data_IF_359794032638
#
_entry.id   IF_359794032638
#
_cell.length_a   1.000
_cell.length_b   1.000
_cell.length_c   1.000
_cell.angle_alpha   90.00
_cell.angle_beta   90.00
_cell.angle_gamma   90.00
#
_symmetry.space_group_name_H-M   'P 1'
#
loop_
_entity.id
_entity.type
_entity.pdbx_description
1 polymer ?
#
# COMPACT_ATOMS: atom_id res chain seq x y z
N UNK A 1 -22.92 -15.62 4.99
CA UNK A 1 -21.88 -15.43 5.77
C UNK A 1 -20.61 -16.33 6.03
N UNK A 2 -19.59 -15.57 5.40
CA UNK A 2 -18.53 -15.87 5.64
C UNK A 2 -17.82 -14.66 6.32
N UNK A 3 -17.35 -15.17 7.86
CA UNK A 3 -16.23 -14.24 8.17
C UNK A 3 -15.03 -13.85 7.60
N UNK A 4 -15.21 -12.60 7.17
CA UNK A 4 -14.35 -11.66 6.87
C UNK A 4 -12.67 -12.23 7.46
N UNK A 5 -11.65 -12.81 6.58
CA UNK A 5 -10.97 -13.26 6.92
C UNK A 5 -9.81 -13.18 8.04
N UNK A 6 -9.93 -12.42 9.47
CA UNK A 6 -9.02 -11.85 10.14
C UNK A 6 -7.48 -11.49 9.85
N UNK A 7 -7.78 -13.13 9.20
CA UNK A 7 -6.31 -13.19 8.79
C UNK A 7 -5.24 -12.21 7.45
N UNK A 8 -6.63 -12.18 6.49
CA UNK A 8 -5.95 -11.04 5.23
C UNK A 8 -6.11 -9.91 5.65
N UNK A 9 -7.08 -9.48 6.32
CA UNK A 9 -6.85 -7.97 7.32
C UNK A 9 -6.07 -8.11 8.56
N UNK A 10 -5.35 -9.24 9.15
CA UNK A 10 -4.13 -8.91 10.12
C UNK A 10 -2.85 -8.93 8.89
N UNK A 11 -2.58 -9.39 7.60
CA UNK A 11 -1.78 -9.67 6.83
C UNK A 11 -1.54 -8.29 6.14
N UNK A 12 -2.55 -7.30 6.00
CA UNK A 12 -2.57 -6.00 5.34
C UNK A 12 -1.90 -5.18 6.38
N UNK A 13 -2.78 -5.61 7.42
CA UNK A 13 -2.10 -4.31 8.32
C UNK A 13 -0.47 -4.70 9.02
N UNK A 14 0.02 -5.81 8.65
CA UNK A 14 1.26 -6.19 8.73
C UNK A 14 2.32 -5.58 8.07
N UNK A 15 1.67 -5.88 6.46
CA UNK A 15 2.18 -5.08 5.39
C UNK A 15 2.69 -3.93 5.50
N UNK A 16 1.18 -3.02 5.86
CA UNK A 16 1.81 -1.12 5.89
C UNK A 16 2.13 -0.94 6.88
N UNK A 17 2.31 -1.80 8.25
CA UNK A 17 3.05 -1.20 9.55
C UNK A 17 4.57 -1.40 8.80
N UNK A 18 5.37 -2.70 7.75
CA UNK A 18 6.55 -2.51 7.42
C UNK A 18 6.67 -1.79 6.66
N UNK A 19 6.22 -1.74 5.60
CA UNK A 19 6.22 -0.53 4.24
C UNK A 19 6.50 0.47 5.15
N UNK A 20 5.29 1.10 5.76
CA UNK A 20 5.61 2.32 6.84
C UNK A 20 7.01 2.23 7.94
N UNK A 21 7.62 1.32 8.25
CA UNK A 21 8.99 1.12 8.68
C UNK A 21 9.92 1.43 7.86
N UNK A 22 10.15 0.73 6.82
CA UNK A 22 11.18 0.93 5.68
C UNK A 22 11.45 2.27 5.08
N UNK A 23 9.76 2.90 5.09
CA UNK A 23 9.96 4.11 4.01
C UNK A 23 10.25 5.16 5.33
N UNK A 24 9.77 4.88 6.49
CA UNK A 24 10.38 5.69 7.39
C UNK A 24 12.04 5.73 7.74
N UNK A 25 12.59 4.44 7.54
CA UNK A 25 14.16 4.21 7.58
C UNK A 25 14.94 5.05 6.48
N UNK A 26 14.71 5.11 5.39
CA UNK A 26 15.12 5.37 4.60
C UNK A 26 14.90 7.10 4.48
N UNK A 27 13.52 7.62 4.56
CA UNK A 27 13.22 9.03 4.42
C UNK A 27 14.15 9.93 5.44
N UNK A 28 14.44 8.93 6.97
CA UNK A 28 14.80 9.70 7.99
C UNK A 28 16.10 9.79 7.66
N UNK A 29 16.33 8.86 7.37
CA UNK A 29 17.93 8.74 6.93
C UNK A 29 18.82 10.03 5.71
N UNK A 30 17.39 9.94 4.79
CA UNK A 30 17.94 11.41 4.06
C UNK A 30 18.07 12.81 4.65
N UNK A 31 16.81 12.73 5.19
CA UNK A 31 16.30 14.14 6.45
C UNK A 31 17.31 14.41 7.46
N UNK A 32 18.27 13.44 7.91
CA UNK A 32 19.01 13.62 8.98
C UNK A 32 18.15 13.71 10.33
N UNK A 33 16.92 13.00 10.52
CA UNK A 33 16.44 12.92 11.44
C UNK A 33 15.58 11.77 12.15
N UNK A 34 16.74 10.87 11.90
CA UNK A 34 16.61 9.61 12.14
C UNK A 34 16.84 9.90 13.77
N UNK A 35 16.62 9.22 14.52
CA UNK A 35 16.67 9.41 16.33
C UNK A 35 15.82 8.51 16.63
N UNK A 36 16.27 8.07 17.92
CA UNK A 36 15.09 6.53 18.90
C UNK A 36 14.10 7.56 19.07
N UNK A 37 13.90 8.90 19.13
CA UNK A 37 12.62 9.31 19.43
C UNK A 37 11.77 9.17 18.22
N UNK A 38 12.68 9.54 17.05
CA UNK A 38 11.07 9.40 16.16
C UNK A 38 10.74 8.32 15.45
N UNK A 39 11.34 7.40 16.04
CA UNK A 39 11.54 5.74 15.44
C UNK A 39 10.19 4.75 16.32
N UNK A 40 10.42 5.81 17.57
CA UNK A 40 9.65 5.22 18.35
C UNK A 40 8.19 5.85 18.56
N UNK A 41 8.22 7.23 18.51
CA UNK A 41 6.98 7.47 17.31
C UNK A 41 6.18 6.98 16.58
N UNK A 42 7.00 6.82 15.54
CA UNK A 42 6.28 6.23 14.51
C UNK A 42 5.94 4.78 14.40
N UNK A 43 6.91 4.11 15.87
CA UNK A 43 6.30 2.72 15.74
C UNK A 43 4.80 2.58 16.81
N UNK A 44 4.84 3.60 17.73
CA UNK A 44 3.72 3.43 18.53
C UNK A 44 2.59 4.50 17.61
N UNK A 45 2.79 4.86 16.67
CA UNK A 45 1.85 5.77 15.73
C UNK A 45 1.35 5.04 14.77
N UNK A 46 1.81 3.77 14.56
CA UNK A 46 1.23 3.21 13.01
C UNK A 46 0.64 1.89 13.67
N UNK A 47 1.48 1.12 14.86
CA UNK A 47 0.57 0.22 15.80
C UNK A 47 -1.27 0.92 16.45
N UNK A 48 -0.87 1.96 17.23
CA UNK A 48 -1.56 2.85 17.51
C UNK A 48 -3.12 2.38 16.49
N UNK A 49 -2.90 3.29 15.19
CA UNK A 49 -3.18 3.13 13.54
C UNK A 49 -4.22 2.25 13.34
N UNK A 50 -3.11 1.29 13.54
CA UNK A 50 -3.66 -0.35 13.28
C UNK A 50 -5.05 -1.11 14.09
N UNK A 51 -4.63 -0.26 15.81
CA UNK A 51 -5.65 -0.80 16.64
C UNK A 51 -6.78 -0.13 16.39
N UNK A 52 -6.71 0.99 15.87
CA UNK A 52 -8.02 1.81 15.87
C UNK A 52 -8.92 1.21 14.02
N UNK A 53 -7.80 0.86 12.98
CA UNK A 53 -9.04 0.41 12.16
C UNK A 53 -9.29 -0.88 12.75
N UNK A 54 -8.69 -2.02 13.48
CA UNK A 54 -9.51 -3.12 13.64
C UNK A 54 -11.07 -3.32 14.76
N UNK A 55 -10.47 -1.86 15.34
CA UNK A 55 -11.80 -2.18 16.14
C UNK A 55 -12.89 -1.18 15.32
N UNK A 56 -12.70 -0.03 14.76
CA UNK A 56 -13.28 0.10 13.41
C UNK A 56 -14.48 -1.16 12.76
N UNK A 57 -13.47 -1.83 12.38
CA UNK A 57 -14.01 -2.79 10.98
C UNK A 57 -14.88 -4.21 12.26
N UNK A 58 -14.25 -4.49 13.29
CA UNK A 58 -15.47 -5.03 14.39
C UNK A 58 -16.32 -4.52 14.65
N UNK A 59 -16.26 -3.64 14.54
CA UNK A 59 -17.53 -2.51 15.26
C UNK A 59 -18.54 -2.51 13.60
N UNK A 60 -17.98 -2.02 12.26
CA UNK A 60 -18.43 -2.30 11.75
C UNK A 60 -19.45 -3.41 11.14
N UNK A 61 -18.62 -4.44 11.50
CA UNK A 61 -19.31 -6.23 11.00
C UNK A 61 -19.78 -6.66 12.01
N UNK A 62 -20.13 -5.88 12.87
CA UNK A 62 -21.87 -5.81 13.64
C UNK A 62 -22.87 -5.46 12.99
N UNK A 63 -22.81 -4.77 12.35
CA UNK A 63 -24.34 -4.63 11.26
C UNK A 63 -24.93 -5.40 10.28
N UNK A 64 -25.76 -6.08 10.21
CA UNK A 64 -26.45 -6.54 9.27
C UNK A 64 -26.72 -6.46 8.18
N UNK A 65 -25.80 -5.84 7.64
CA UNK A 65 -25.82 -4.94 6.37
C UNK A 65 -25.14 -6.04 5.46
N UNK A 66 -25.64 -6.62 3.77
CA UNK A 66 -24.79 -7.40 3.17
C UNK A 66 -23.37 -7.18 2.87
N UNK A 67 -22.37 -7.62 2.94
CA UNK A 67 -20.97 -6.79 2.61
C UNK A 67 -20.62 -6.34 1.35
N UNK A 68 -21.08 -7.03 0.44
CA UNK A 68 -20.76 -6.96 -1.05
C UNK A 68 -21.89 -7.78 -1.80
N UNK A 69 -22.74 -7.03 -3.13
CA UNK A 69 -23.34 -7.50 -3.79
C UNK A 69 -22.17 -7.89 -5.32
N UNK A 70 -22.50 -9.24 -5.99
CA UNK A 70 -21.95 -9.45 -7.30
C UNK A 70 -21.26 -8.32 -7.80
N UNK A 71 -22.40 -7.90 -8.07
CA UNK A 71 -22.32 -6.09 -8.82
C UNK A 71 -21.06 -5.21 -8.26
N UNK A 72 -20.82 -5.47 -7.17
CA UNK A 72 -19.91 -4.52 -6.37
C UNK A 72 -18.79 -5.24 -6.37
N UNK A 73 -18.18 -6.66 -6.50
CA UNK A 73 -16.99 -6.94 -6.58
C UNK A 73 -16.28 -7.47 -8.05
N UNK A 74 -17.42 -7.04 -9.11
CA UNK A 74 -17.04 -7.08 -10.29
C UNK A 74 -16.51 -5.67 -10.70
N UNK A 75 -17.34 -4.69 -10.27
CA UNK A 75 -16.67 -3.38 -10.10
C UNK A 75 -15.59 -3.33 -9.39
N UNK A 76 -15.50 -3.73 -8.13
CA UNK A 76 -14.18 -3.76 -7.47
C UNK A 76 -12.76 -4.09 -7.78
N UNK A 77 -13.17 -5.43 -8.96
CA UNK A 77 -11.41 -5.97 -9.64
C UNK A 77 -11.53 -4.91 -11.38
N UNK A 78 -12.57 -4.62 -11.22
CA UNK A 78 -12.06 -3.89 -12.57
C UNK A 78 -11.81 -2.15 -12.28
N UNK A 79 -11.50 -2.02 -10.88
CA UNK A 79 -11.44 -0.61 -10.33
C UNK A 79 -9.78 -0.62 -10.43
N UNK A 80 -9.57 -1.94 -9.64
CA UNK A 80 -8.26 -1.74 -9.12
C UNK A 80 -7.34 -2.82 -10.50
N UNK A 81 -8.05 -3.03 -11.70
CA UNK A 81 -7.40 -3.07 -12.81
C UNK A 81 -7.08 -1.42 -13.89
N UNK A 82 -7.90 -0.79 -13.74
CA UNK A 82 -7.66 0.42 -13.96
C UNK A 82 -6.96 1.25 -12.96
N UNK A 83 -6.34 1.34 -11.71
CA UNK A 83 -5.65 1.58 -10.97
C UNK A 83 -4.15 1.50 -11.08
N UNK A 84 -3.95 0.23 -11.32
CA UNK A 84 -2.72 -0.41 -11.54
C UNK A 84 -2.24 -0.07 -13.04
N UNK A 85 -3.32 -0.18 -13.76
CA UNK A 85 -2.39 0.27 -15.08
C UNK A 85 -2.50 1.75 -14.96
N UNK A 86 -2.84 2.96 -14.20
CA UNK A 86 -2.86 4.24 -14.21
C UNK A 86 -1.84 4.55 -12.97
N UNK A 87 -0.96 3.85 -12.01
CA UNK A 87 0.07 3.71 -11.45
C UNK A 87 1.20 3.41 -12.74
N UNK A 88 1.09 2.34 -13.14
CA UNK A 88 1.98 1.91 -14.20
C UNK A 88 2.21 3.40 -15.51
N UNK A 89 1.34 3.95 -16.20
CA UNK A 89 1.53 5.18 -16.91
C UNK A 89 1.75 6.28 -16.48
N UNK A 90 1.61 6.63 -14.80
CA UNK A 90 2.45 7.44 -14.30
C UNK A 90 3.78 7.58 -14.16
N UNK A 91 4.07 6.26 -14.03
CA UNK A 91 5.93 6.17 -13.76
C UNK A 91 6.12 6.01 -15.27
N UNK A 92 5.66 5.65 -16.44
CA UNK A 92 6.36 5.73 -17.13
C UNK A 92 6.21 7.47 -18.00
N UNK A 93 4.97 7.74 -17.47
CA UNK A 93 5.34 9.61 -17.82
C UNK A 93 6.80 10.48 -16.98
N UNK A 94 6.54 10.25 -15.72
CA UNK A 94 7.80 10.40 -14.88
C UNK A 94 8.97 10.20 -15.48
N UNK A 95 9.44 8.69 -16.15
CA UNK A 95 10.39 9.16 -16.72
C UNK A 95 10.60 9.83 -17.63
N UNK A 96 9.92 10.23 -18.81
CA UNK A 96 9.77 10.23 -20.00
C UNK A 96 10.01 11.69 -19.70
N UNK A 97 9.02 12.70 -18.74
CA UNK A 97 9.56 13.88 -18.16
C UNK A 97 11.04 13.84 -17.54
N UNK A 98 12.07 13.49 -16.76
CA UNK A 98 12.87 13.14 -16.27
C UNK A 98 14.00 12.85 -17.32
N UNK A 99 13.72 12.46 -18.64
CA UNK A 99 14.35 12.60 -19.93
C UNK A 99 14.27 13.65 -21.01
N UNK A 100 12.98 14.43 -20.79
CA UNK A 100 13.01 15.98 -21.12
C UNK A 100 13.73 17.22 -20.67
N UNK A 101 13.71 16.82 -19.42
CA UNK A 101 14.48 17.89 -18.31
C UNK A 101 16.29 17.41 -18.63
N UNK A 102 16.79 16.55 -19.42
CA UNK A 102 17.76 16.72 -19.69
C UNK A 102 19.25 15.62 -18.55
N UNK A 103 17.76 14.69 -17.44
CA UNK A 103 18.37 13.64 -17.27
C UNK A 103 18.82 12.40 -17.83
N UNK A 104 20.22 12.41 -18.62
CA UNK A 104 20.37 11.50 -19.40
C UNK A 104 20.88 10.00 -18.87
N UNK A 105 21.45 10.29 -17.72
CA UNK A 105 21.94 8.85 -17.05
C UNK A 105 20.81 8.78 -15.67
N UNK A 106 20.22 7.58 -15.58
CA UNK A 106 19.41 7.01 -14.57
C UNK A 106 19.82 5.57 -14.52
N UNK A 107 20.33 5.66 -13.23
CA UNK A 107 20.64 3.55 -12.40
C UNK A 107 19.71 3.30 -13.32
N UNK A 108 20.25 2.34 -14.06
CA UNK A 108 18.95 0.99 -14.26
C UNK A 108 18.89 0.29 -12.95
N UNK A 109 19.73 0.11 -12.03
CA UNK A 109 19.32 -0.35 -10.53
C UNK A 109 18.01 0.32 -9.81
N UNK A 110 18.34 1.55 -10.03
CA UNK A 110 17.53 2.62 -9.25
C UNK A 110 16.26 2.06 -9.68
N UNK A 111 15.94 2.48 -10.98
CA UNK A 111 14.89 1.73 -11.93
C UNK A 111 14.26 0.40 -11.59
N UNK A 112 14.71 -0.23 -11.55
CA UNK A 112 14.40 -1.82 -11.22
C UNK A 112 14.04 -2.21 -9.78
N UNK A 113 14.44 -1.29 -8.98
CA UNK A 113 14.07 -0.97 -7.95
C UNK A 113 12.69 -0.33 -7.51
N UNK A 114 12.89 0.46 -8.15
CA UNK A 114 11.41 1.10 -8.34
C UNK A 114 10.16 0.62 -8.51
N UNK A 115 10.32 0.16 -9.94
CA UNK A 115 9.53 -0.44 -10.37
C UNK A 115 9.19 -1.70 -10.02
N UNK A 116 9.99 -2.78 -9.51
CA UNK A 116 9.96 -4.00 -8.21
C UNK A 116 9.05 -3.62 -7.19
N UNK A 117 8.97 -2.75 -6.45
CA UNK A 117 7.99 -2.14 -5.76
C UNK A 117 6.60 -1.76 -5.87
N UNK A 118 6.50 -1.37 -6.94
CA UNK A 118 5.42 -0.96 -7.83
C UNK A 118 4.66 -2.01 -7.76
N UNK A 119 5.68 -3.02 -8.46
CA UNK A 119 4.48 -4.33 -8.94
C UNK A 119 4.58 -5.36 -7.82
N UNK A 120 5.44 -5.10 -6.71
CA UNK A 120 4.75 -5.80 -5.14
C UNK A 120 3.34 -4.95 -4.72
N UNK A 121 3.53 -3.50 -4.87
CA UNK A 121 2.29 -3.11 -4.03
C UNK A 121 1.18 -3.36 -5.01
N UNK A 122 1.04 -3.03 -6.29
CA UNK A 122 -0.09 -3.74 -7.22
C UNK A 122 -0.43 -5.45 -6.83
N UNK A 123 0.69 -6.05 -6.76
CA UNK A 123 0.46 -7.60 -6.91
C UNK A 123 -0.49 -7.89 -5.17
N UNK A 124 0.23 -7.21 -4.45
CA UNK A 124 -0.48 -7.18 -2.60
C UNK A 124 -2.08 -6.77 -2.99
N UNK A 125 -2.24 -5.70 -3.76
CA UNK A 125 -3.51 -5.22 -4.06
C UNK A 125 -4.65 -6.60 -4.77
N UNK A 126 -4.44 -7.00 -6.15
CA UNK A 126 -4.50 -7.45 -6.67
C UNK A 126 -5.30 -9.18 -5.84
N UNK A 127 -4.18 -9.41 -4.47
CA UNK A 127 -4.36 -10.87 -4.43
C UNK A 127 -5.33 -10.15 -2.76
N UNK A 128 -5.56 -9.63 -2.20
CA UNK A 128 -6.52 -8.90 -1.53
C UNK A 128 -7.83 -8.95 -2.03
N UNK A 129 -8.28 -8.40 -3.36
CA UNK A 129 -9.40 -8.44 -4.04
C UNK A 129 -10.10 -10.04 -4.15
N UNK A 130 -9.35 -10.59 -4.82
CA UNK A 130 -9.48 -11.93 -5.07
C UNK A 130 -9.59 -12.59 -3.93
N UNK A 131 -9.86 -12.46 -2.72
CA UNK A 131 -9.66 -13.05 -1.50
C UNK A 131 -10.82 -12.30 -0.95
N UNK A 132 -11.89 -11.48 -1.36
CA UNK A 132 -13.07 -10.78 -1.15
C UNK A 132 -13.53 -11.61 -1.80
#
# INVERSE_FOLDING_TARGET
>A
MKQTNIKWLIIFLIFFTVCSQIGFYIGGNIAGIYNLENIAATLVGSSIASIILVVITINHNKKNIPEFDERSIALMKNVSHYIAHAFLLISCVIILVLSLIGVHTIDIQAIAAYLSIIYLLIGVGILVIKNI
#
